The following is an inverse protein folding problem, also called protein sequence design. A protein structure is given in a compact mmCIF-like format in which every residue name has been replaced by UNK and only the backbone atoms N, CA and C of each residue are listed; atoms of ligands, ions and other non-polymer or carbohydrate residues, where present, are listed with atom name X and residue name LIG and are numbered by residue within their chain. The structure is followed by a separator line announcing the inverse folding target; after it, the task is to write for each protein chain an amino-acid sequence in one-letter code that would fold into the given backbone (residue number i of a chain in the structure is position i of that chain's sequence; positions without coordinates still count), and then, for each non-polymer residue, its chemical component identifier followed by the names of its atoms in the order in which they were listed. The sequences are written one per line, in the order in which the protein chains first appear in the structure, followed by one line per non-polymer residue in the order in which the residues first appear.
data_IF_660118103204
#
_entry.id   IF_660118103204
#
_cell.length_a   1.000
_cell.length_b   1.000
_cell.length_c   1.000
_cell.angle_alpha   90.00
_cell.angle_beta   90.00
_cell.angle_gamma   90.00
#
_symmetry.space_group_name_H-M   'P 1'
#
loop_
_entity.id
_entity.type
_entity.pdbx_description
1 polymer ?
#
# COMPACT_ATOMS: atom_id res chain seq x y z
N UNK A 1 6.54 13.39 -8.01
CA UNK A 1 4.92 12.34 -8.42
C UNK A 1 5.06 11.45 -7.56
N UNK A 2 4.02 11.04 -7.11
CA UNK A 2 3.97 9.99 -6.00
C UNK A 2 3.94 8.77 -6.85
N UNK A 3 4.44 7.76 -5.93
CA UNK A 3 5.02 6.58 -6.41
C UNK A 3 3.62 5.61 -7.32
N UNK A 4 2.45 5.81 -6.58
CA UNK A 4 1.66 4.67 -7.89
C UNK A 4 1.46 5.32 -9.13
N UNK A 5 1.82 6.31 -9.17
CA UNK A 5 1.98 6.94 -11.03
C UNK A 5 3.22 7.07 -11.34
N UNK A 6 3.99 5.99 -11.28
CA UNK A 6 5.39 5.50 -11.76
C UNK A 6 5.54 4.36 -12.00
N UNK A 7 5.88 4.15 -13.21
CA UNK A 7 6.38 2.89 -13.52
C UNK A 7 8.14 2.44 -13.15
N UNK A 8 8.33 2.05 -11.99
CA UNK A 8 9.65 2.09 -11.28
C UNK A 8 10.45 0.78 -11.82
N UNK A 9 9.56 -0.43 -12.51
CA UNK A 9 9.99 -1.57 -12.85
C UNK A 9 9.67 -2.03 -14.91
N UNK A 10 9.74 -0.30 -15.32
CA UNK A 10 9.44 -0.74 -16.80
C UNK A 10 8.54 -1.44 -17.75
N UNK A 11 7.78 -1.78 -17.11
CA UNK A 11 6.51 -2.50 -17.63
C UNK A 11 5.76 -2.16 -18.72
N UNK A 12 5.64 0.00 -18.76
CA UNK A 12 4.84 0.51 -19.08
C UNK A 12 3.74 0.82 -18.99
N UNK A 13 3.41 0.46 -17.48
CA UNK A 13 2.28 0.83 -16.75
C UNK A 13 2.61 1.38 -15.25
N UNK A 14 1.76 2.36 -15.01
CA UNK A 14 2.21 3.02 -13.33
C UNK A 14 1.04 1.12 -12.81
N UNK A 15 2.02 1.45 -11.07
CA UNK A 15 1.52 0.75 -10.31
C UNK A 15 -0.54 0.92 -9.68
N UNK A 16 -1.11 2.10 -9.78
CA UNK A 16 -2.16 2.11 -9.98
C UNK A 16 -2.99 1.56 -11.53
N UNK A 17 -2.68 1.67 -12.53
CA UNK A 17 -3.01 0.94 -13.69
C UNK A 17 -2.70 -0.59 -13.53
N UNK A 18 -1.16 -0.72 -13.30
CA UNK A 18 -1.52 -2.49 -12.80
C UNK A 18 -2.52 -2.96 -11.59
N UNK A 19 -2.55 -2.22 -10.42
CA UNK A 19 -3.11 -2.77 -9.73
C UNK A 19 -4.65 -2.84 -10.25
N UNK A 20 -5.51 -1.55 -11.23
CA UNK A 20 -6.55 -1.75 -11.50
C UNK A 20 -7.02 -3.08 -12.28
N UNK A 21 -5.63 -3.05 -13.37
CA UNK A 21 -6.35 -4.34 -14.27
C UNK A 21 -5.85 -5.49 -13.42
N UNK A 22 -5.04 -5.36 -12.42
CA UNK A 22 -5.14 -7.22 -11.73
C UNK A 22 -6.24 -7.30 -11.01
N UNK A 23 -7.50 -6.59 -10.77
CA UNK A 23 -8.91 -6.86 -10.16
C UNK A 23 -10.14 -6.63 -11.29
N UNK A 24 -9.55 -6.59 -12.35
CA UNK A 24 -10.71 -6.79 -13.11
C UNK A 24 -11.16 -7.78 -13.63
N UNK A 25 -10.60 -9.23 -13.59
CA UNK A 25 -11.31 -10.42 -13.50
C UNK A 25 -12.01 -10.80 -12.05
N UNK A 26 -11.82 -10.07 -10.97
CA UNK A 26 -12.97 -10.27 -9.94
C UNK A 26 -13.74 -9.29 -9.28
N UNK A 27 -13.68 -7.85 -10.06
CA UNK A 27 -14.21 -6.58 -9.96
C UNK A 27 -15.14 -6.34 -11.26
N UNK A 28 -16.30 -5.68 -11.28
CA UNK A 28 -16.92 -5.28 -12.49
C UNK A 28 -16.01 -3.59 -12.27
N UNK A 29 -16.21 -2.90 -13.48
CA UNK A 29 -15.19 -1.80 -13.88
C UNK A 29 -16.25 -0.61 -12.87
N UNK A 30 -17.30 -0.98 -12.85
CA UNK A 30 -18.64 0.33 -12.33
C UNK A 30 -18.34 -0.24 -10.56
N UNK A 31 -17.75 -0.87 -9.81
CA UNK A 31 -17.67 -1.62 -8.81
C UNK A 31 -16.31 -0.92 -8.16
N UNK A 32 -15.32 0.07 -9.00
CA UNK A 32 -14.20 0.26 -8.15
C UNK A 32 -14.32 1.68 -7.76
N UNK A 33 -13.90 1.96 -6.66
CA UNK A 33 -13.43 3.30 -5.65
C UNK A 33 -12.20 3.38 -5.70
N UNK A 34 -11.88 4.47 -6.37
CA UNK A 34 -9.93 4.97 -5.56
C UNK A 34 -10.00 6.37 -4.24
N UNK A 35 -10.01 6.16 -3.50
CA UNK A 35 -9.31 6.68 -2.44
C UNK A 35 -8.00 7.75 -2.72
N UNK A 36 -8.71 9.45 -3.11
CA UNK A 36 -7.10 9.74 -3.02
C UNK A 36 -7.06 11.18 -2.31
N UNK A 37 -5.55 11.61 -2.68
CA UNK A 37 -5.82 13.53 -2.45
C UNK A 37 -6.36 14.00 -3.38
N UNK A 38 -7.43 15.51 -3.07
CA UNK A 38 -8.30 15.77 -4.37
C UNK A 38 -6.91 16.35 -5.24
N UNK A 39 -5.20 16.71 -5.14
CA UNK A 39 -4.76 17.04 -6.02
C UNK A 39 -4.36 16.40 -7.22
N UNK A 40 -4.70 14.78 -6.83
CA UNK A 40 -4.23 13.67 -8.06
C UNK A 40 -5.32 13.23 -8.09
N UNK A 41 -6.65 13.67 -8.00
CA UNK A 41 -7.67 12.88 -9.11
C UNK A 41 -7.73 13.21 -10.49
N UNK A 42 -7.03 13.90 -11.17
CA UNK A 42 -6.92 14.00 -12.72
C UNK A 42 -5.71 13.29 -12.86
N UNK A 43 -4.47 12.93 -12.50
CA UNK A 43 -3.83 12.23 -12.61
C UNK A 43 -4.39 10.50 -12.63
N UNK A 44 -5.34 10.25 -11.38
CA UNK A 44 -6.44 9.09 -11.66
C UNK A 44 -6.79 8.87 -12.87
N UNK A 45 -7.42 9.63 -13.44
CA UNK A 45 -8.11 9.57 -14.52
C UNK A 45 -7.44 9.67 -15.66
N UNK A 46 -5.96 10.39 -15.49
CA UNK A 46 -4.88 10.17 -16.64
C UNK A 46 -4.33 8.49 -16.66
N UNK A 47 -4.32 8.12 -15.36
CA UNK A 47 -3.79 6.72 -15.92
C UNK A 47 -5.00 5.39 -15.60
N UNK A 48 -5.93 5.75 -15.20
CA UNK A 48 -7.37 5.38 -15.63
C UNK A 48 -8.54 5.58 -16.37
N UNK A 49 -8.68 6.07 -17.47
CA UNK A 49 -9.69 6.50 -18.19
C UNK A 49 -10.78 6.22 -17.85
N UNK A 50 -11.07 4.58 -17.45
CA UNK A 50 -12.30 3.66 -17.86
C UNK A 50 -12.81 4.26 -16.16
N UNK A 51 -12.42 4.96 -15.48
CA UNK A 51 -13.25 5.21 -14.40
C UNK A 51 -13.87 6.41 -14.70
N UNK A 52 -15.19 6.10 -14.42
CA UNK A 52 -15.83 7.50 -13.79
C UNK A 52 -15.36 8.44 -13.18
N UNK A 53 -15.73 9.83 -12.97
CA UNK A 53 -15.01 10.86 -11.76
C UNK A 53 -16.22 10.69 -10.92
N UNK A 54 -16.98 9.86 -10.54
CA UNK A 54 -18.06 9.77 -9.60
C UNK A 54 -16.94 8.22 -8.66
N UNK A 55 -16.46 7.44 -9.17
CA UNK A 55 -15.67 6.21 -8.64
C UNK A 55 -14.32 7.01 -8.01
N UNK A 56 -13.77 8.17 -8.09
CA UNK A 56 -12.77 8.55 -7.65
C UNK A 56 -13.23 9.61 -6.35
N UNK A 57 -13.14 9.27 -5.24
CA UNK A 57 -13.56 9.76 -3.55
C UNK A 57 -12.05 10.68 -3.31
N UNK A 58 -12.20 11.85 -2.84
CA UNK A 58 -11.32 13.12 -2.81
C UNK A 58 -11.25 13.39 -1.58
N UNK A 59 -10.30 12.80 -0.80
CA UNK A 59 -9.71 13.57 0.47
C UNK A 59 -9.20 15.38 0.46
N UNK A 60 -9.73 15.83 1.30
CA UNK A 60 -9.21 17.56 1.17
C UNK A 60 -7.85 17.02 1.29
N UNK A 61 -7.54 16.30 3.07
CA UNK A 61 -6.27 16.39 3.27
C UNK A 61 -6.07 14.99 3.87
N UNK A 62 -5.00 14.43 3.53
CA UNK A 62 -4.29 13.33 3.84
C UNK A 62 -4.76 13.24 5.89
N UNK A 63 -5.83 11.95 6.54
CA UNK A 63 -5.83 11.44 7.45
C UNK A 63 -5.15 9.64 7.94
N UNK A 64 -4.43 9.42 6.65
CA UNK A 64 -3.92 8.31 6.74
C UNK A 64 -5.00 7.18 6.68
N UNK A 65 -5.13 5.94 6.44
CA UNK A 65 -6.33 4.95 5.85
C UNK A 65 -7.40 4.65 6.38
N UNK A 66 -7.33 4.87 7.93
CA UNK A 66 -8.80 4.86 8.48
C UNK A 66 -10.01 5.60 8.11
N UNK A 67 -9.39 7.27 7.99
CA UNK A 67 -10.83 7.54 7.40
C UNK A 67 -10.96 7.45 5.97
N UNK A 68 -9.86 7.37 4.87
CA UNK A 68 -10.26 6.91 3.77
C UNK A 68 -11.19 5.68 3.20
N UNK A 69 -10.89 4.61 4.33
CA UNK A 69 -11.47 3.50 4.21
C UNK A 69 -13.29 3.93 5.00
N UNK A 70 -12.69 4.31 5.92
CA UNK A 70 -14.54 5.08 6.37
C UNK A 70 -15.73 5.60 5.35
N UNK A 71 -14.59 6.79 4.76
CA UNK A 71 -15.54 7.31 3.38
C UNK A 71 -16.02 6.62 2.14
N UNK A 72 -14.87 5.42 1.64
CA UNK A 72 -15.11 4.49 0.90
C UNK A 72 -16.45 3.57 1.66
N UNK A 73 -16.33 3.31 2.59
CA UNK A 73 -17.76 2.39 3.35
C UNK A 73 -18.53 2.71 3.83
N UNK A 74 -18.45 3.85 3.85
CA UNK A 74 -20.25 5.24 4.01
C UNK A 74 -20.94 5.23 2.35
N UNK A 75 -19.76 5.45 1.49
CA UNK A 75 -20.27 5.27 0.49
C UNK A 75 -20.99 4.24 -0.51
N UNK A 76 -20.28 3.31 -0.22
CA UNK A 76 -20.71 1.66 -0.90
C UNK A 76 -21.73 1.18 0.02
N UNK A 77 -21.82 1.62 1.75
CA UNK A 77 -23.08 1.54 2.00
C UNK A 77 -24.52 1.69 1.33
N UNK A 78 -24.03 3.19 1.21
CA UNK A 78 -25.40 3.80 0.34
C UNK A 78 -25.84 2.94 -1.10
N UNK A 79 -24.22 2.58 -1.81
CA UNK A 79 -25.66 1.37 -3.18
C UNK A 79 -25.70 0.64 -2.43
N UNK A 80 -25.08 -0.25 -2.07
CA UNK A 80 -25.51 -1.78 -1.14
C UNK A 80 -24.65 -2.01 -0.47
N UNK A 81 -26.37 -2.55 0.40
CA UNK A 81 -26.01 -3.21 1.85
C UNK A 81 -24.89 -4.11 2.26
N UNK A 82 -25.30 -4.95 1.54
CA UNK A 82 -24.79 -6.64 1.37
C UNK A 82 -23.69 -6.40 0.73
N UNK A 83 -22.99 -5.65 0.19
CA UNK A 83 -21.67 -5.61 -0.20
C UNK A 83 -20.62 -5.87 0.77
N UNK A 84 -19.83 -6.63 -0.45
CA UNK A 84 -18.31 -7.31 0.25
C UNK A 84 -16.97 -5.52 -0.24
N UNK A 85 -16.12 -5.47 0.86
CA UNK A 85 -15.60 -4.73 0.33
C UNK A 85 -13.91 -5.46 0.29
N UNK A 86 -13.25 -5.24 -0.81
CA UNK A 86 -11.53 -5.28 -1.28
C UNK A 86 -10.46 -3.51 -0.85
N UNK A 87 -10.23 -3.80 -0.08
CA UNK A 87 -8.99 -2.79 0.26
C UNK A 87 -8.01 -3.09 -0.23
N UNK A 88 -7.48 -2.29 -0.74
CA UNK A 88 -5.89 -2.44 -1.38
C UNK A 88 -4.92 -1.43 -1.68
N UNK A 89 -4.01 -1.08 -1.54
CA UNK A 89 -2.57 0.04 -1.66
C UNK A 89 -2.73 -0.26 -3.28
N UNK A 90 -2.59 1.07 -3.63
CA UNK A 90 -2.42 0.83 -5.27
C UNK A 90 -1.05 1.09 -5.51
N UNK A 91 -0.15 0.56 -4.97
CA UNK A 91 1.49 0.76 -5.20
C UNK A 91 2.14 -0.63 -4.81
N UNK A 92 1.45 -1.59 -4.71
CA UNK A 92 2.13 -2.55 -4.65
C UNK A 92 1.89 -3.69 -5.53
N UNK A 93 3.53 -4.41 -6.06
CA UNK A 93 3.64 -5.59 -6.60
C UNK A 93 3.49 -6.55 -6.17
N UNK A 94 2.44 -7.52 -7.18
CA UNK A 94 2.28 -8.90 -7.41
C UNK A 94 2.73 -9.49 -8.66
N UNK A 95 3.73 -10.53 -8.49
CA UNK A 95 3.66 -11.72 -9.75
C UNK A 95 3.10 -12.81 -10.36
N UNK A 96 2.04 -13.28 -8.99
CA UNK A 96 1.85 -14.37 -9.30
C UNK A 96 0.36 -14.01 -9.52
N UNK A 97 -0.09 -12.99 -10.41
CA UNK A 97 -2.38 -13.11 -10.17
C UNK A 97 -3.15 -14.01 -10.30
N UNK A 98 -2.31 -15.07 -10.36
CA UNK A 98 -3.29 -16.20 -10.63
C UNK A 98 -3.66 -16.72 -9.12
N UNK A 99 -2.45 -17.08 -8.63
CA UNK A 99 -2.56 -17.05 -7.02
C UNK A 99 -2.86 -16.09 -6.32
N UNK A 100 -3.06 -14.51 -6.78
CA UNK A 100 -3.85 -13.80 -6.07
C UNK A 100 -5.14 -13.87 -6.04
N UNK A 101 -5.47 -13.54 -7.44
CA UNK A 101 -7.12 -14.34 -7.73
C UNK A 101 -7.56 -15.13 -6.65
N UNK A 102 -7.14 -16.36 -6.52
CA UNK A 102 -7.63 -17.64 -5.74
C UNK A 102 -7.57 -16.69 -4.23
N UNK A 103 -6.40 -16.39 -3.92
CA UNK A 103 -6.52 -15.96 -2.33
C UNK A 103 -7.87 -14.93 -2.04
N UNK A 104 -7.78 -13.87 -3.07
CA UNK A 104 -8.45 -12.85 -2.90
C UNK A 104 -10.45 -13.49 -2.86
N UNK A 105 -10.75 -14.70 -3.81
CA UNK A 105 -12.06 -14.82 -3.99
C UNK A 105 -12.56 -16.12 -2.83
N UNK A 106 -11.06 -16.78 -2.25
CA UNK A 106 -11.40 -17.30 -0.71
C UNK A 106 -11.65 -16.65 0.34
N UNK A 107 -11.43 -15.60 0.41
CA UNK A 107 -11.44 -14.45 1.39
C UNK A 107 -12.53 -13.84 0.76
N UNK A 108 -13.10 -13.28 -0.01
CA UNK A 108 -14.50 -13.20 -0.36
C UNK A 108 -15.58 -13.99 0.21
N UNK A 109 -15.22 -15.34 0.03
CA UNK A 109 -16.22 -16.63 0.33
C UNK A 109 -16.28 -16.56 1.91
N UNK A 110 -15.17 -16.60 2.63
CA UNK A 110 -15.05 -16.70 3.81
C UNK A 110 -16.15 -15.19 4.65
N UNK A 111 -15.62 -14.49 3.95
CA UNK A 111 -16.41 -12.75 4.54
C UNK A 111 -18.31 -13.01 4.60
N UNK A 112 -18.48 -13.75 3.27
CA UNK A 112 -19.40 -14.16 2.81
C UNK A 112 -20.51 -14.92 4.27
N UNK A 113 -19.60 -15.78 4.99
CA UNK A 113 -20.57 -16.69 5.82
C UNK A 113 -20.42 -15.83 6.99
N UNK A 114 -19.01 -15.28 7.32
CA UNK A 114 -18.40 -14.81 8.98
C UNK A 114 -18.60 -13.58 9.20
N UNK A 115 -18.34 -12.61 10.06
CA UNK A 115 -18.26 -11.30 10.57
C UNK A 115 -17.26 -11.69 10.90
N UNK A 116 -16.15 -11.17 9.74
CA UNK A 116 -14.58 -11.27 10.13
C UNK A 116 -13.75 -10.04 9.35
N UNK A 117 -12.99 -9.50 9.96
CA UNK A 117 -12.21 -8.66 9.19
C UNK A 117 -11.00 -9.48 8.62
N UNK A 118 -11.36 -9.66 7.39
CA UNK A 118 -9.56 -10.81 7.03
C UNK A 118 -9.37 -9.53 6.23
N UNK A 119 -7.25 -9.96 6.20
CA UNK A 119 -6.27 -9.44 5.49
C UNK A 119 -5.53 -10.54 4.85
N UNK A 120 -4.67 -10.26 3.95
CA UNK A 120 -3.98 -11.38 3.13
C UNK A 120 -2.60 -11.38 3.85
N UNK A 121 -2.00 -12.57 4.80
CA UNK A 121 -0.85 -12.62 5.16
C UNK A 121 0.50 -13.10 4.02
N UNK A 122 1.75 -12.82 4.35
CA UNK A 122 2.89 -13.02 3.42
C UNK A 122 3.98 -13.62 4.49
N UNK A 123 4.40 -14.93 4.26
CA UNK A 123 5.78 -15.94 4.24
C UNK A 123 6.25 -14.32 4.98
N UNK A 124 7.15 -14.27 5.91
CA UNK A 124 8.18 -13.42 6.45
C UNK A 124 9.40 -14.29 5.47
N UNK A 125 10.26 -13.77 4.91
CA UNK A 125 11.74 -13.98 4.29
C UNK A 125 12.51 -13.35 4.68
N UNK A 126 12.87 -12.16 5.62
CA UNK A 126 13.29 -11.50 6.50
C UNK A 126 12.83 -10.93 7.76
N UNK A 127 13.66 -10.02 8.65
CA UNK A 127 13.16 -9.34 9.75
C UNK A 127 13.27 -8.24 9.01
N UNK A 128 12.02 -7.52 8.60
CA UNK A 128 11.45 -6.02 7.59
C UNK A 128 10.86 -5.44 9.34
N UNK A 129 11.22 -4.46 9.38
CA UNK A 129 11.09 -3.67 10.38
C UNK A 129 9.86 -2.26 9.90
N UNK A 130 9.45 -2.63 8.41
CA UNK A 130 8.80 -1.56 7.74
C UNK A 130 7.01 -2.25 7.92
N UNK A 131 7.38 -3.54 7.79
CA UNK A 131 5.69 -4.24 8.22
C UNK A 131 5.12 -4.86 9.39
N UNK A 132 3.52 -4.66 9.18
CA UNK A 132 2.96 -5.50 10.02
C UNK A 132 3.25 -6.82 10.25
N UNK A 133 3.05 -7.29 11.57
CA UNK A 133 3.41 -9.12 11.87
C UNK A 133 2.05 -9.67 12.30
N UNK A 134 1.86 -10.64 11.71
CA UNK A 134 0.32 -11.16 12.09
C UNK A 134 0.44 -12.44 12.55
N UNK A 135 0.44 -12.82 13.88
CA UNK A 135 0.47 -13.96 14.65
C UNK A 135 -0.83 -15.25 14.12
N UNK A 136 -0.38 -16.36 13.75
CA UNK A 136 -1.32 -17.07 13.36
C UNK A 136 -1.75 -17.95 14.32
N UNK A 137 -3.15 -18.16 14.75
CA UNK A 137 -3.73 -19.52 15.90
C UNK A 137 -3.47 -20.99 15.16
N UNK A 138 -3.30 -21.02 14.32
CA UNK A 138 -3.11 -22.09 13.89
C UNK A 138 -2.50 -22.55 12.46
N UNK A 139 -2.23 -23.72 11.68
CA UNK A 139 -1.40 -23.59 10.40
C UNK A 139 -2.12 -23.65 9.05
N UNK A 140 -3.74 -23.25 9.07
CA UNK A 140 -4.54 -23.61 8.05
C UNK A 140 -4.13 -22.46 7.05
N UNK A 141 -4.59 -22.52 5.93
CA UNK A 141 -5.04 -21.64 5.08
C UNK A 141 -5.27 -20.05 5.33
N UNK A 142 -6.56 -20.61 5.87
CA UNK A 142 -7.14 -19.02 6.80
C UNK A 142 -7.27 -19.29 8.29
N UNK A 143 -6.39 -18.78 8.81
CA UNK A 143 -5.81 -18.67 9.92
C UNK A 143 -6.87 -17.62 11.55
N UNK A 144 -7.71 -17.84 12.18
CA UNK A 144 -7.84 -16.63 13.26
C UNK A 144 -6.23 -15.69 13.73
N UNK A 145 -6.32 -14.72 13.38
CA UNK A 145 -4.92 -13.83 13.99
C UNK A 145 -5.32 -13.82 15.42
N UNK A 146 -4.03 -14.51 16.40
CA UNK A 146 -3.92 -13.82 17.94
C UNK A 146 -3.46 -12.77 18.37
N UNK A 147 -2.69 -11.94 17.41
CA UNK A 147 -1.86 -10.65 17.88
C UNK A 147 -1.60 -10.33 16.47
N UNK A 148 -1.84 -8.97 16.26
CA UNK A 148 -1.23 -7.97 15.55
C UNK A 148 -0.21 -6.76 16.18
N UNK A 149 1.11 -6.98 14.95
CA UNK A 149 2.12 -5.93 15.88
C UNK A 149 2.31 -5.16 14.29
N UNK A 150 2.55 -4.01 14.32
CA UNK A 150 2.48 -2.69 13.13
C UNK A 150 4.14 -2.29 13.51
N UNK A 151 5.48 -2.71 12.71
CA UNK A 151 6.24 -1.85 12.25
C UNK A 151 7.26 -2.07 13.83
N UNK A 152 7.40 -3.54 13.91
CA UNK A 152 8.08 -3.97 15.06
C UNK A 152 9.72 -3.64 15.35
N UNK A 153 10.43 -3.53 16.37
CA UNK A 153 12.19 -3.13 16.49
C UNK A 153 12.40 -4.69 16.22
N UNK A 154 13.37 -4.31 15.53
CA UNK A 154 14.41 -5.51 14.75
C UNK A 154 14.71 -6.86 15.44
N UNK A 155 14.61 -6.74 16.93
CA UNK A 155 14.95 -7.84 17.58
C UNK A 155 13.62 -8.78 17.58
N UNK A 156 12.63 -8.19 17.40
CA UNK A 156 11.42 -8.34 17.37
C UNK A 156 10.73 -9.14 16.29
N UNK A 157 11.50 -8.05 15.33
CA UNK A 157 10.98 -8.80 14.22
C UNK A 157 12.17 -10.09 13.48
N UNK A 158 13.06 -9.97 14.15
CA UNK A 158 13.85 -11.03 14.06
C UNK A 158 13.33 -12.66 14.72
N UNK A 159 12.54 -12.20 16.29
CA UNK A 159 11.91 -13.58 16.73
C UNK A 159 10.52 -13.70 15.83
N UNK A 160 10.32 -12.88 15.65
CA UNK A 160 9.23 -13.65 14.79
C UNK A 160 9.09 -14.13 13.59
N UNK A 161 10.08 -13.99 12.79
CA UNK A 161 10.76 -14.53 11.66
C UNK A 161 11.02 -16.53 12.30
N UNK A 162 11.95 -16.47 12.96
CA UNK A 162 12.26 -17.54 14.10
C UNK A 162 11.26 -18.55 14.10
N UNK A 163 10.45 -17.90 15.15
CA UNK A 163 9.80 -18.90 15.15
C UNK A 163 8.54 -19.14 14.26
N UNK A 164 8.44 -18.71 12.92
CA UNK A 164 7.44 -19.16 11.69
C UNK A 164 5.95 -19.45 12.26
N UNK A 165 5.91 -18.67 13.23
CA UNK A 165 4.38 -18.51 13.79
C UNK A 165 3.89 -17.13 13.06
N UNK A 166 4.52 -16.23 12.54
CA UNK A 166 3.79 -14.95 11.75
C UNK A 166 4.25 -14.35 10.56
N UNK A 167 2.92 -14.07 9.75
CA UNK A 167 3.26 -13.60 8.40
C UNK A 167 3.34 -11.80 8.60
N UNK A 168 3.78 -11.56 7.40
CA UNK A 168 3.79 -9.84 7.70
C UNK A 168 1.99 -9.72 6.99
N UNK A 169 1.47 -8.43 7.09
CA UNK A 169 0.98 -7.81 6.83
C UNK A 169 0.52 -7.30 5.67
N UNK A 170 -0.01 -7.92 4.61
CA UNK A 170 0.26 -7.41 2.88
C UNK A 170 -0.76 -5.69 3.04
N UNK A 171 -1.51 -5.36 4.17
CA UNK A 171 -2.13 -4.40 3.59
C UNK A 171 -3.78 -4.53 2.75
N UNK A 172 -3.63 -5.63 2.08
CA UNK A 172 -4.86 -5.94 1.49
C UNK A 172 -6.07 -6.81 2.62
N UNK A 173 -7.31 -5.61 2.81
CA UNK A 173 -8.36 -6.27 3.46
C UNK A 173 -9.70 -6.83 2.62
N UNK A 174 -10.38 -7.62 2.92
CA UNK A 174 -11.35 -7.91 2.52
C UNK A 174 -12.60 -7.97 3.94
N UNK A 175 -14.00 -7.66 3.80
CA UNK A 175 -14.41 -7.69 4.89
C UNK A 175 -16.17 -7.40 4.18
N UNK A 176 -17.13 -7.82 4.70
CA UNK A 176 -18.73 -7.06 4.64
C UNK A 176 -19.07 -5.69 4.93
N UNK A 177 -19.53 -4.62 4.01
CA UNK A 177 -19.75 -3.40 4.98
C UNK A 177 -20.69 -3.31 6.40
N UNK A 178 -21.38 -4.14 6.68
CA UNK A 178 -21.90 -4.60 8.35
C UNK A 178 -20.59 -4.62 9.08
N UNK A 179 -19.55 -5.79 8.84
CA UNK A 179 -18.40 -6.19 9.84
C UNK A 179 -17.55 -4.80 9.66
N UNK A 180 -17.09 -4.07 9.07
CA UNK A 180 -16.32 -2.88 8.88
C UNK A 180 -16.71 -1.77 9.84
N UNK A 181 -18.21 -1.36 9.08
CA UNK A 181 -19.09 -0.78 10.08
C UNK A 181 -18.66 -0.45 11.61
N UNK A 182 -19.30 -1.64 11.90
CA UNK A 182 -19.58 -2.77 13.40
C UNK A 182 -18.21 -2.31 14.09
N UNK A 183 -16.88 -2.35 13.11
CA UNK A 183 -15.69 -2.15 13.87
C UNK A 183 -15.53 -0.73 13.49
N UNK A 184 -15.98 -0.15 13.13
CA UNK A 184 -15.71 1.53 13.08
C UNK A 184 -16.03 1.92 14.26
N UNK A 185 -17.49 1.36 14.83
CA UNK A 185 -18.54 2.02 15.96
C UNK A 185 -17.69 1.18 16.80
N UNK A 186 -17.26 0.32 17.03
CA UNK A 186 -16.70 -0.18 18.29
C UNK A 186 -15.35 0.37 18.65
N UNK A 187 -14.21 0.52 17.80
CA UNK A 187 -13.21 1.13 17.61
C UNK A 187 -12.75 2.24 17.63
N UNK A 188 -13.25 2.64 16.76
CA UNK A 188 -13.25 4.10 16.14
C UNK A 188 -14.47 4.93 16.25
N UNK A 189 -15.15 4.90 17.27
CA UNK A 189 -16.68 5.71 17.58
C UNK A 189 -16.91 7.64 16.91
N UNK A 190 -15.79 7.99 17.13
CA UNK A 190 -15.79 9.19 16.88
C UNK A 190 -15.90 9.37 15.59
N UNK A 191 -14.73 8.84 14.76
CA UNK A 191 -14.66 8.50 13.17
C UNK A 191 -16.38 8.53 12.87
N UNK A 192 -16.74 6.92 13.44
CA UNK A 192 -18.05 6.42 12.81
C UNK A 192 -19.14 7.61 13.06
N UNK A 193 -19.25 8.33 14.33
CA UNK A 193 -20.06 9.83 14.24
C UNK A 193 -20.05 10.60 12.72
N UNK A 194 -18.49 10.86 12.92
CA UNK A 194 -18.37 12.08 12.13
C UNK A 194 -19.09 11.61 10.48
N UNK A 195 -18.54 10.29 10.22
CA UNK A 195 -18.91 9.79 8.79
C UNK A 195 -20.22 9.57 8.90
N UNK A 196 -21.13 9.41 9.66
CA UNK A 196 -22.51 9.03 9.78
C UNK A 196 -23.26 10.05 10.11
N UNK A 197 -22.49 11.52 9.93
CA UNK A 197 -22.92 12.75 10.41
C UNK A 197 -23.24 13.37 8.69
N UNK A 198 -22.31 12.84 7.94
CA UNK A 198 -22.45 13.13 6.42
C UNK A 198 -22.67 12.47 5.23
N UNK A 199 -23.42 10.97 5.96
CA UNK A 199 -24.12 10.37 5.12
C UNK A 199 -25.13 10.78 4.38
N UNK A 200 -26.04 11.87 4.42
CA UNK A 200 -27.02 12.52 3.78
C UNK A 200 -26.30 13.06 2.44
N UNK A 201 -25.35 13.72 2.71
CA UNK A 201 -24.77 14.88 1.73
C UNK A 201 -23.78 13.58 0.41
N UNK A 202 -23.38 12.68 1.26
CA UNK A 202 -22.49 11.55 0.23
C UNK A 202 -23.59 11.64 -1.58
N UNK A 203 -23.30 11.08 -2.28
CA UNK A 203 -23.54 11.12 -3.70
C UNK A 203 -24.74 12.19 -4.17
N UNK A 204 -24.37 13.52 -3.68
CA UNK A 204 -25.21 14.80 -3.63
C UNK A 204 -24.33 16.30 -3.73
N UNK A 205 -24.81 17.01 -4.13
CA UNK A 205 -23.88 18.29 -4.31
C UNK A 205 -22.85 18.87 -3.11
N UNK A 206 -23.42 18.54 -2.10
CA UNK A 206 -23.09 18.68 -1.12
C UNK A 206 -21.76 18.15 -0.30
N UNK A 207 -21.55 16.67 -1.21
CA UNK A 207 -20.84 15.48 -0.91
C UNK A 207 -19.22 16.48 0.13
N UNK A 208 -18.59 17.28 -1.19
CA UNK A 208 -17.42 17.68 -1.39
C UNK A 208 -16.87 18.36 -0.19
N UNK A 209 -18.07 19.87 0.86
CA UNK A 209 -18.32 20.43 1.43
C UNK A 209 -18.41 19.37 3.09
N UNK A 210 -19.31 18.65 2.95
CA UNK A 210 -19.48 17.61 4.25
C UNK A 210 -18.40 16.92 4.54
N UNK A 211 -17.48 16.02 3.12
CA UNK A 211 -16.76 15.38 3.47
C UNK A 211 -15.11 16.44 3.90
N UNK A 212 -14.95 17.53 3.74
CA UNK A 212 -14.22 18.46 3.84
C UNK A 212 -14.52 19.12 5.31
N UNK A 213 -15.60 19.29 6.27
CA UNK A 213 -15.82 19.24 7.00
C UNK A 213 -15.20 17.71 8.27
N UNK A 214 -15.50 17.09 7.70
CA UNK A 214 -15.53 15.12 8.53
C UNK A 214 -13.94 15.37 8.75
N UNK A 215 -13.05 15.58 7.35
CA UNK A 215 -11.65 15.52 7.28
C UNK A 215 -11.14 16.87 8.17
N UNK A 216 -11.75 17.77 8.59
CA UNK A 216 -11.24 18.58 9.58
C UNK A 216 -11.04 18.26 10.64
N UNK A 217 -11.96 17.50 11.15
CA UNK A 217 -12.60 17.30 12.69
C UNK A 217 -11.67 15.64 12.59
N UNK A 218 -11.79 14.74 11.86
CA UNK A 218 -11.27 13.54 12.07
C UNK A 218 -9.50 13.89 12.23
N UNK A 219 -9.18 12.32 13.19
CA UNK A 219 -8.13 12.12 13.74
C UNK A 219 -7.58 11.62 12.45
N UNK A 220 -5.92 11.70 12.64
CA UNK A 220 -5.43 10.99 11.67
C UNK A 220 -4.59 9.27 12.04
N UNK A 221 -5.34 8.50 11.50
CA UNK A 221 -4.85 6.85 11.70
C UNK A 221 -4.96 5.87 10.85
N UNK A 222 -3.99 5.05 10.60
CA UNK A 222 -4.28 3.89 10.09
C UNK A 222 -5.02 3.20 10.50
N UNK A 223 -5.81 2.01 9.46
CA UNK A 223 -7.05 0.81 9.55
C UNK A 223 -6.32 -0.39 10.79
N UNK A 224 -5.22 -0.52 10.13
CA UNK A 224 -4.42 -1.25 11.40
C UNK A 224 -4.08 -0.83 12.57
N UNK A 225 -3.45 0.18 13.11
CA UNK A 225 -3.73 0.70 14.39
C UNK A 225 -5.36 1.09 14.78
N UNK A 226 -6.10 1.78 14.29
CA UNK A 226 -7.23 1.74 14.76
C UNK A 226 -8.71 0.54 14.92
N UNK A 227 -8.27 -0.12 14.53
CA UNK A 227 -9.03 -1.50 14.46
C UNK A 227 -8.17 -2.30 14.06
N UNK A 228 -7.62 -3.28 13.05
CA UNK A 228 -7.16 -4.28 13.15
C UNK A 228 -5.92 -5.27 14.53
N UNK A 229 -5.25 -4.02 14.76
CA UNK A 229 -4.73 -4.40 16.63
C UNK A 229 -5.51 -4.36 17.68
N UNK A 230 -6.73 -4.54 17.49
CA UNK A 230 -8.18 -4.09 18.48
C UNK A 230 -9.42 -5.25 18.16
N UNK A 231 -9.63 -5.74 16.97
CA UNK A 231 -10.71 -6.41 16.40
C UNK A 231 -10.14 -8.11 16.84
N UNK A 232 -10.92 -8.86 17.75
CA UNK A 232 -10.52 -10.19 17.77
C UNK A 232 -11.36 -10.91 16.73
N UNK A 233 -12.29 -10.41 16.03
CA UNK A 233 -12.72 -11.32 14.72
C UNK A 233 -11.82 -11.22 13.25
N UNK A 234 -10.52 -10.74 13.67
CA UNK A 234 -9.83 -10.55 12.67
C UNK A 234 -8.69 -12.13 12.07
N UNK A 235 -8.85 -12.29 10.69
CA UNK A 235 -8.49 -13.57 10.03
C UNK A 235 -7.50 -13.07 9.39
N UNK A 236 -6.44 -14.34 8.74
CA UNK A 236 -5.78 -13.68 7.48
C UNK A 236 -5.98 -15.50 7.00
N UNK A 237 -5.74 -15.03 5.98
CA UNK A 237 -5.62 -15.98 4.42
C UNK A 237 -4.08 -15.55 4.43
N UNK A 238 -3.41 -17.05 4.56
CA UNK A 238 -1.79 -17.17 4.06
C UNK A 238 -1.27 -17.32 2.68
N UNK A 239 -0.47 -16.38 1.75
CA UNK A 239 -0.15 -16.68 0.58
C UNK A 239 1.21 -16.78 0.08
N UNK A 240 1.66 -16.81 -1.12
CA UNK A 240 2.32 -16.37 -1.58
C UNK A 240 2.49 -16.16 -3.22
N UNK A 241 2.07 -15.23 -4.03
CA UNK A 241 2.01 -14.90 -4.81
C UNK A 241 3.03 -13.33 -4.90
N UNK A 242 4.47 -13.96 -4.83
CA UNK A 242 5.29 -12.62 -4.69
C UNK A 242 4.72 -11.69 -4.61
N UNK A 243 4.81 -11.14 -3.37
CA UNK A 243 4.03 -9.85 -2.34
C UNK A 243 5.47 -8.74 -2.23
N UNK A 244 5.27 -7.75 -3.11
CA UNK A 244 6.23 -6.79 -2.06
C UNK A 244 5.29 -5.21 -2.18
N UNK A 245 6.10 -4.13 -1.53
CA UNK A 245 5.60 -2.77 -1.49
C UNK A 245 5.82 -1.85 -1.78
N UNK A 246 7.70 -2.51 -2.38
CA UNK A 246 8.03 -1.54 -3.35
C UNK A 246 8.57 -0.46 -2.77
N UNK A 247 8.63 -0.31 -1.36
CA UNK A 247 8.70 0.83 -0.42
C UNK A 247 10.31 1.31 -0.54
N UNK A 248 11.51 0.23 -0.75
CA UNK A 248 12.75 0.76 -0.60
C UNK A 248 13.24 0.48 -1.75
N UNK A 249 14.51 0.77 -2.01
CA UNK A 249 15.01 0.58 -2.83
C UNK A 249 15.49 -1.12 -3.14
N UNK A 250 16.20 -1.76 -2.02
CA UNK A 250 16.35 -2.72 -1.73
C UNK A 250 15.31 -4.11 -2.18
N UNK A 251 13.91 -3.48 -2.10
CA UNK A 251 12.70 -4.09 -2.71
C UNK A 251 12.74 -4.42 -4.39
N UNK A 252 13.13 -2.49 -4.76
CA UNK A 252 13.01 -2.91 -6.03
C UNK A 252 14.29 -3.59 -6.49
N UNK A 253 15.47 -3.41 -5.88
CA UNK A 253 16.50 -4.64 -6.47
C UNK A 253 16.64 -5.72 -6.47
N UNK A 254 15.53 -6.20 -5.60
CA UNK A 254 15.57 -7.95 -5.62
C UNK A 254 14.64 -8.33 -7.23
N UNK A 255 13.68 -7.36 -7.00
CA UNK A 255 12.73 -7.69 -7.90
C UNK A 255 13.38 -7.24 -9.38
N UNK A 256 14.04 -6.51 -9.68
CA UNK A 256 14.41 -5.76 -10.75
C UNK A 256 15.72 -6.76 -11.46
N UNK A 257 15.83 -6.68 -13.10
CA UNK A 257 17.11 -7.76 -13.60
C UNK A 257 18.33 -6.93 -12.98
N UNK A 258 18.98 -7.93 -13.55
CA UNK A 258 20.41 -7.35 -13.34
C UNK A 258 21.36 -7.83 -13.78
N UNK A 259 22.72 -6.83 -14.38
CA UNK A 259 23.67 -7.33 -14.72
C UNK A 259 24.62 -8.66 -14.01
N UNK A 260 25.68 -8.94 -14.81
CA UNK A 260 26.52 -9.76 -14.73
C UNK A 260 27.18 -9.69 -13.68
N UNK A 261 26.80 -8.32 -12.88
CA UNK A 261 28.02 -8.26 -11.56
C UNK A 261 27.04 -7.94 -10.25
N UNK A 262 25.71 -8.34 -11.01
CA UNK A 262 24.53 -7.94 -10.08
C UNK A 262 24.26 -6.58 -9.46
N UNK A 263 24.28 -5.67 -10.96
CA UNK A 263 23.92 -4.25 -10.37
C UNK A 263 22.18 -4.01 -11.12
N UNK A 264 21.82 -3.67 -10.43
CA UNK A 264 20.06 -3.19 -11.04
C UNK A 264 20.69 -2.05 -11.88
N UNK A 265 20.55 -1.40 -13.12
CA UNK A 265 20.61 -0.27 -13.99
C UNK A 265 19.29 -0.08 -14.62
N UNK A 266 18.71 0.97 -14.18
CA UNK A 266 17.40 1.85 -15.02
C UNK A 266 17.49 2.06 -16.36
N UNK A 267 18.34 1.87 -17.32
CA UNK A 267 18.57 1.68 -18.54
C UNK A 267 19.83 1.62 -19.43
N UNK A 268 20.08 1.43 -20.50
CA UNK A 268 21.40 1.14 -21.08
C UNK A 268 22.18 2.30 -21.25
N UNK A 269 21.65 2.92 -20.84
CA UNK A 269 22.28 4.80 -20.72
C UNK A 269 23.49 4.79 -19.20
N UNK A 270 23.27 3.79 -18.50
CA UNK A 270 23.91 3.62 -17.22
C UNK A 270 25.09 2.53 -17.25
N UNK A 271 26.36 2.89 -17.59
CA UNK A 271 27.51 2.27 -17.35
C UNK A 271 28.43 2.36 -15.79
N UNK A 272 28.39 0.82 -15.44
CA UNK A 272 29.18 0.08 -14.77
C UNK A 272 30.56 -0.31 -14.70
N UNK A 273 31.40 0.15 -14.43
CA UNK A 273 33.04 -0.22 -14.30
C UNK A 273 33.69 -1.02 -12.90
N UNK A 274 33.89 -1.95 -12.95
CA UNK A 274 34.36 -2.52 -11.30
C UNK A 274 33.61 -2.09 -10.11
N UNK A 275 31.89 -1.98 -10.85
CA UNK A 275 30.75 -1.64 -9.70
C UNK A 275 30.18 -2.99 -9.34
N UNK A 276 29.28 -3.43 -8.69
CA UNK A 276 29.00 -4.97 -8.06
C UNK A 276 27.74 -4.46 -7.33
N UNK A 277 26.67 -5.09 -7.14
CA UNK A 277 25.31 -5.00 -6.19
C UNK A 277 24.92 -3.81 -5.94
N UNK A 278 24.85 -3.06 -6.86
CA UNK A 278 24.86 -1.60 -6.46
C UNK A 278 23.49 -1.33 -7.25
N UNK A 279 22.98 -0.44 -7.17
CA UNK A 279 21.40 0.48 -7.42
C UNK A 279 21.87 1.23 -8.21
N UNK A 280 21.77 2.02 -9.58
CA UNK A 280 21.78 2.82 -10.88
C UNK A 280 20.38 3.28 -11.08
N UNK A 281 20.38 4.14 -10.70
CA UNK A 281 18.89 4.33 -11.11
C UNK A 281 18.84 6.27 -11.75
N UNK A 282 18.82 6.56 -12.77
CA UNK A 282 19.09 7.70 -13.00
C UNK A 282 17.78 8.41 -14.27
N UNK A 283 17.26 9.46 -15.06
CA UNK A 283 16.55 9.83 -15.61
C UNK A 283 16.56 9.55 -17.27
N UNK A 284 15.08 9.43 -17.47
CA UNK A 284 15.62 9.05 -19.15
C UNK A 284 16.40 10.00 -19.49
N UNK A 285 17.37 9.53 -20.90
CA UNK A 285 17.83 10.45 -21.82
C UNK A 285 19.15 10.64 -21.08
N UNK A 286 19.24 10.65 -19.77
CA UNK A 286 20.62 10.76 -18.98
C UNK A 286 21.44 9.84 -19.30
N UNK A 287 23.20 9.82 -19.42
CA UNK A 287 24.24 8.82 -19.49
C UNK A 287 24.64 9.17 -17.95
N UNK A 288 24.95 7.85 -17.31
CA UNK A 288 25.63 7.64 -15.94
C UNK A 288 26.95 6.98 -16.54
N UNK A 289 28.16 7.21 -15.85
CA UNK A 289 29.06 6.59 -15.58
C UNK A 289 29.47 6.43 -14.26
N UNK A 290 29.41 5.02 -13.75
CA UNK A 290 29.76 4.85 -12.34
C UNK A 290 31.16 3.57 -12.39
N UNK A 291 32.04 3.69 -11.78
CA UNK A 291 33.19 3.47 -11.49
C UNK A 291 33.42 2.88 -9.97
N UNK A 292 33.65 1.77 -9.28
CA UNK A 292 34.23 1.47 -8.14
C UNK A 292 33.46 1.34 -6.91
N UNK A 293 32.26 1.23 -7.35
CA UNK A 293 31.08 1.32 -6.34
C UNK A 293 30.55 -0.41 -5.81
N UNK A 294 30.43 -0.50 -4.54
CA UNK A 294 30.18 -2.10 -4.00
C UNK A 294 29.03 -1.89 -2.95
N UNK A 295 27.76 -2.21 -3.48
CA UNK A 295 26.53 -2.06 -2.41
C UNK A 295 26.23 -1.01 -2.49
N UNK A 296 26.20 -0.19 -3.44
CA UNK A 296 26.18 1.45 -2.81
C UNK A 296 24.10 1.27 -3.93
N UNK A 297 23.32 2.70 -3.55
CA UNK A 297 22.23 3.28 -3.98
C UNK A 297 22.67 4.87 -4.99
N UNK A 298 22.63 4.57 -6.04
CA UNK A 298 22.80 5.86 -7.00
C UNK A 298 21.47 6.07 -7.41
N UNK A 299 20.68 7.43 -7.21
CA UNK A 299 19.38 7.66 -7.69
C UNK A 299 20.19 9.32 -8.22
N UNK A 300 19.72 9.42 -9.32
CA UNK A 300 19.51 10.73 -9.98
C UNK A 300 17.87 11.27 -10.65
N UNK A 301 17.50 12.39 -10.40
CA UNK A 301 16.63 12.83 -10.61
C UNK A 301 16.87 14.46 -11.29
N UNK A 302 15.78 14.89 -11.73
CA UNK A 302 16.00 15.89 -12.15
C UNK A 302 16.84 17.02 -10.89
N UNK A 303 16.48 17.30 -9.63
CA UNK A 303 17.15 18.04 -9.35
C UNK A 303 17.88 17.75 -7.84
N UNK A 304 17.78 16.29 -7.59
CA UNK A 304 18.67 15.11 -6.65
C UNK A 304 19.54 14.43 -7.21
N UNK A 305 20.59 14.70 -6.41
CA UNK A 305 21.65 12.91 -6.36
C UNK A 305 21.51 12.74 -5.15
N UNK A 306 21.10 11.31 -5.12
CA UNK A 306 21.33 10.89 -3.78
C UNK A 306 22.21 9.22 -4.13
N UNK A 307 23.59 9.56 -3.15
CA UNK A 307 24.40 8.32 -3.26
C UNK A 307 24.79 7.73 -1.65
N UNK A 308 24.62 6.39 -1.47
CA UNK A 308 25.04 5.94 -0.36
C UNK A 308 24.78 4.71 -0.12
N UNK A 309 25.49 3.89 1.14
CA UNK A 309 25.79 2.67 0.49
C UNK A 309 24.16 1.93 1.11
N UNK A 310 24.00 0.67 0.25
CA UNK A 310 22.57 0.43 0.39
C UNK A 310 22.30 -0.22 1.84
N UNK A 311 23.19 -0.72 3.01
CA UNK A 311 23.26 -0.97 4.16
C UNK A 311 22.76 0.23 4.76
N UNK A 312 22.27 1.35 4.27
CA UNK A 312 22.18 2.88 5.07
C UNK A 312 20.66 3.28 4.68
N UNK A 313 19.79 2.25 3.80
CA UNK A 313 18.78 2.29 3.06
C UNK A 313 17.62 3.03 3.93
N UNK A 314 17.50 2.53 5.08
CA UNK A 314 16.42 3.43 5.88
C UNK A 314 16.99 4.41 6.65
N UNK A 315 17.85 4.74 6.33
CA UNK A 315 18.53 6.45 6.98
C UNK A 315 17.67 7.36 5.64
N UNK A 316 17.93 7.07 4.85
CA UNK A 316 17.38 8.19 3.14
C UNK A 316 16.09 9.04 3.51
N UNK A 317 14.99 8.37 4.62
CA UNK A 317 13.73 9.31 4.73
C UNK A 317 14.46 10.25 5.98
N UNK A 318 15.27 10.10 6.72
CA UNK A 318 16.28 11.17 7.50
C UNK A 318 16.99 12.52 6.65
N UNK A 319 17.53 11.85 5.35
CA UNK A 319 18.12 12.79 4.77
C UNK A 319 17.25 13.39 4.09
N UNK A 320 16.01 12.91 3.29
CA UNK A 320 14.99 13.68 3.15
C UNK A 320 14.24 14.80 4.03
N UNK A 321 14.23 14.26 5.27
CA UNK A 321 14.07 15.66 5.91
C UNK A 321 14.69 16.40 6.54
N UNK A 322 16.40 16.43 6.26
CA UNK A 322 17.31 17.35 6.45
C UNK A 322 17.25 18.15 5.22
N UNK A 323 17.02 17.31 4.32
CA UNK A 323 17.16 18.67 3.04
C UNK A 323 15.75 18.96 3.05
N UNK A 324 14.60 19.15 3.25
CA UNK A 324 12.93 18.96 3.39
C UNK A 324 13.53 20.75 4.84
N UNK A 325 14.10 20.81 5.78
CA UNK A 325 14.56 21.63 6.74
C UNK A 325 15.13 22.49 5.93
N UNK A 326 16.09 22.33 5.19
CA UNK A 326 17.01 23.43 5.03
C UNK A 326 16.69 24.00 3.60
N UNK A 327 15.82 23.22 3.02
CA UNK A 327 15.31 24.06 1.44
C UNK A 327 14.30 23.92 1.37
N UNK A 328 13.09 23.44 2.31
CA UNK A 328 12.08 23.64 1.95
C UNK A 328 11.52 21.86 1.21
N UNK A 329 10.31 21.90 0.40
CA UNK A 329 9.96 20.62 -0.36
C UNK A 329 9.83 20.53 -1.28
N UNK A 330 10.54 21.54 -2.15
CA UNK A 330 11.05 21.78 -3.38
C UNK A 330 11.69 20.13 -4.16
N UNK A 331 12.73 19.74 -2.90
CA UNK A 331 13.58 18.94 -3.21
C UNK A 331 13.21 17.58 -2.66
N UNK A 332 12.32 17.14 -2.51
CA UNK A 332 11.10 15.77 -1.78
C UNK A 332 10.36 15.45 -2.34
#
# INVERSE_FOLDING_TARGET
MPKQFLDILGTGKSFIRSTYERFLPLVPKENFLVVTNRAYRDLVLEHIPELDPEQILCEPIGRNTAPAIAYAAHTLRKRSKDARMIVTPSDHLILNEAEFHVAINECLEFVAEHDALMTVGIEPSRPDTGYGYLQKSDSNVISRVKCFTEKPALEIAQAFVDCGEFVWNSGLFVWSIDSIMRAFETYLPEHHALFNSSDDALGTEREAEAIEQVFAECKSISIDYGVMEKADNVYVRCSDFGWSDVGTWGSVYQLSQKDRNENMLSHDGCYAYDTSKSIVSVADGKVAVIKGLNNYIVVDTDDVLLVCPRSDEQSIKKYIDDVRFDKGEKYV
#
